data_IF_671720401723
#
_entry.id   IF_671720401723
#
_cell.length_a   1.000
_cell.length_b   1.000
_cell.length_c   1.000
_cell.angle_alpha   90.00
_cell.angle_beta   90.00
_cell.angle_gamma   90.00
#
_symmetry.space_group_name_H-M   'P 1'
#
loop_
_entity.id
_entity.type
_entity.pdbx_description
1 polymer ?
#
# COMPACT_ATOMS: atom_id res chain seq x y z
N UNK A 1 -7.48 10.74 -1.57
CA UNK A 1 -6.17 10.12 -1.12
C UNK A 1 -6.00 9.39 -0.27
N UNK A 2 -5.30 8.03 -0.32
CA UNK A 2 -5.66 6.86 0.85
C UNK A 2 -4.45 7.31 1.94
N UNK A 3 -5.14 7.07 2.81
CA UNK A 3 -4.52 7.45 4.27
C UNK A 3 -3.58 6.42 4.63
N UNK A 4 -2.06 7.12 5.23
CA UNK A 4 -0.87 5.93 5.64
C UNK A 4 -2.20 5.96 7.22
N UNK A 5 -2.13 4.38 7.73
CA UNK A 5 -2.43 3.82 8.98
C UNK A 5 -1.40 3.95 10.21
N UNK A 6 -0.53 3.12 9.65
CA UNK A 6 0.91 2.53 9.88
C UNK A 6 2.21 2.54 9.14
N UNK A 7 3.07 3.73 9.46
CA UNK A 7 4.63 3.21 9.06
C UNK A 7 5.34 2.24 9.73
N UNK A 8 6.05 1.35 9.52
CA UNK A 8 7.33 0.97 10.11
C UNK A 8 7.81 0.58 9.56
N UNK A 9 9.40 0.74 10.24
CA UNK A 9 10.62 0.37 9.53
C UNK A 9 10.95 -0.56 9.91
N UNK A 10 11.25 -1.59 8.93
CA UNK A 10 11.69 -3.09 9.20
C UNK A 10 12.79 -3.07 9.64
N UNK A 11 13.93 -2.30 8.54
CA UNK A 11 15.39 -2.50 8.66
C UNK A 11 15.53 -1.31 7.77
N UNK A 12 17.27 -0.78 8.28
CA UNK A 12 17.52 0.23 7.36
C UNK A 12 17.13 0.16 5.84
N UNK A 13 16.33 1.59 6.14
CA UNK A 13 15.59 1.66 4.17
C UNK A 13 14.79 0.75 3.26
N UNK A 14 14.09 -0.15 4.52
CA UNK A 14 13.09 -0.83 4.04
C UNK A 14 11.96 -0.58 5.06
N UNK A 15 10.76 0.07 4.63
CA UNK A 15 9.48 0.31 5.23
C UNK A 15 8.11 -0.35 4.85
N UNK A 16 7.28 -0.78 5.98
CA UNK A 16 6.03 -1.30 5.66
C UNK A 16 5.30 -0.15 5.91
N UNK A 17 4.13 -0.28 4.93
CA UNK A 17 3.34 0.71 5.26
C UNK A 17 2.32 0.04 5.07
N UNK A 18 1.24 0.21 6.29
CA UNK A 18 -0.74 -0.09 5.97
C UNK A 18 -1.31 1.28 5.40
N UNK A 19 -1.90 1.12 4.28
CA UNK A 19 -2.64 2.41 3.83
C UNK A 19 -4.07 1.73 3.57
N UNK A 20 -4.66 2.65 4.12
CA UNK A 20 -6.60 2.54 4.29
C UNK A 20 -6.89 2.51 2.69
N UNK A 21 -7.70 1.07 2.12
CA UNK A 21 -7.45 1.13 0.79
C UNK A 21 -8.72 0.17 0.11
N UNK A 22 -9.86 0.50 1.17
CA UNK A 22 -10.93 -0.83 1.49
C UNK A 22 -11.28 -1.10 0.16
N UNK A 23 -11.46 -0.71 -1.23
CA UNK A 23 -11.71 -1.02 -2.60
C UNK A 23 -10.67 -1.84 -3.38
N UNK A 24 -9.53 -1.46 -2.88
CA UNK A 24 -7.82 -2.18 -3.45
C UNK A 24 -8.16 -3.48 -2.10
N UNK A 25 -8.46 -3.74 -0.88
CA UNK A 25 -8.10 -4.79 -0.20
C UNK A 25 -8.86 -5.66 -0.34
N UNK A 26 -10.54 -5.25 -0.58
CA UNK A 26 -11.58 -6.34 -1.20
C UNK A 26 -11.11 -6.91 -2.54
N UNK A 27 -10.82 -6.36 -3.15
CA UNK A 27 -10.49 -6.97 -4.62
C UNK A 27 -8.82 -8.07 -4.97
N UNK A 28 -8.45 -7.72 -3.99
CA UNK A 28 -6.45 -8.34 -3.29
C UNK A 28 -6.09 -9.63 -3.61
N UNK A 29 -5.44 -9.96 -4.57
CA UNK A 29 -5.00 -11.65 -4.12
C UNK A 29 -3.93 -11.74 -4.31
N UNK A 30 -3.33 -12.64 -4.40
CA UNK A 30 -1.77 -12.66 -4.57
C UNK A 30 -1.06 -12.65 -5.52
N UNK A 31 0.14 -11.93 -5.49
CA UNK A 31 0.73 -11.58 -6.84
C UNK A 31 0.10 -10.38 -7.75
N UNK A 32 -1.42 -9.78 -6.43
CA UNK A 32 -1.24 -8.28 -7.60
C UNK A 32 -0.56 -7.40 -6.77
N UNK A 33 -0.35 -6.09 -7.66
CA UNK A 33 0.24 -5.19 -7.31
C UNK A 33 -0.56 -4.02 -7.27
N UNK A 34 -0.17 -2.62 -6.88
CA UNK A 34 -0.43 -1.36 -7.05
C UNK A 34 0.49 -0.53 -7.49
N UNK A 35 -0.12 0.48 -8.41
CA UNK A 35 0.85 1.81 -9.23
C UNK A 35 0.40 2.37 -7.70
N UNK A 36 1.45 3.65 -7.14
CA UNK A 36 1.37 4.18 -6.09
C UNK A 36 1.74 5.64 -6.74
N UNK A 37 1.92 6.91 -5.99
CA UNK A 37 2.37 8.11 -6.56
C UNK A 37 2.30 8.73 -5.02
N UNK A 38 3.33 9.40 -4.59
CA UNK A 38 3.15 9.86 -3.06
C UNK A 38 3.03 11.59 -3.49
N UNK A 39 3.05 12.25 -4.65
CA UNK A 39 2.33 13.62 -4.45
C UNK A 39 1.98 13.95 -5.80
N UNK A 40 1.51 14.91 -6.56
CA UNK A 40 0.60 15.26 -7.56
C UNK A 40 1.92 15.46 -8.59
N UNK A 41 3.35 15.81 -8.61
CA UNK A 41 4.44 15.93 -9.30
C UNK A 41 5.05 14.72 -9.40
N UNK A 42 4.66 13.25 -8.36
CA UNK A 42 5.36 12.36 -8.29
C UNK A 42 5.52 11.39 -9.62
N UNK A 43 6.63 10.65 -9.17
CA UNK A 43 6.77 9.52 -10.79
C UNK A 43 5.08 8.20 -9.85
N UNK A 44 4.59 7.67 -11.09
CA UNK A 44 4.01 6.18 -10.99
C UNK A 44 4.82 4.84 -10.42
N UNK A 45 5.07 4.39 -9.19
CA UNK A 45 5.99 3.19 -9.09
C UNK A 45 4.85 2.18 -8.78
N UNK A 46 4.97 0.57 -9.24
CA UNK A 46 4.53 -0.49 -8.68
C UNK A 46 5.36 -0.99 -7.60
N UNK A 47 3.98 -0.84 -6.81
CA UNK A 47 4.42 -1.92 -5.16
C UNK A 47 3.48 -3.30 -5.36
N UNK A 48 4.28 -4.20 -4.80
CA UNK A 48 3.67 -5.43 -4.53
C UNK A 48 2.26 -5.32 -3.52
N UNK A 49 1.52 -5.84 -2.96
CA UNK A 49 0.66 -5.78 -1.73
C UNK A 49 1.42 -7.37 -1.25
N UNK A 50 1.70 -6.74 -0.01
CA UNK A 50 2.26 -7.96 1.09
C UNK A 50 1.45 -8.51 1.54
N UNK A 51 0.00 -8.26 1.81
CA UNK A 51 -1.18 -8.73 2.82
C UNK A 51 -2.01 -8.03 2.84
N UNK A 52 -3.30 -7.74 2.90
CA UNK A 52 -4.67 -6.92 2.94
C UNK A 52 -5.72 -7.94 3.79
N UNK A 53 -6.12 -6.83 4.64
CA UNK A 53 -7.72 -6.99 5.10
C UNK A 53 -8.97 -6.70 4.45
N UNK A 54 -9.45 -7.48 4.27
CA UNK A 54 -10.67 -7.23 3.78
C UNK A 54 -11.88 -6.59 4.22
N UNK A 55 -11.85 -6.88 6.06
CA UNK A 55 -12.74 -6.14 6.73
C UNK A 55 -12.25 -4.65 7.34
N UNK A 56 -10.77 -4.18 7.63
CA UNK A 56 -10.19 -2.99 7.99
C UNK A 56 -10.27 -1.90 6.70
N UNK A 57 -9.76 -2.85 5.35
CA UNK A 57 -9.93 -2.28 4.49
C UNK A 57 -8.14 -1.48 4.03
#
# INVERSE_FOLDING_TARGET
MSKILQKTELVPKIHELVVEAPRIARKAEAGHFVVVMADETGERIPLTIADFDRQKG
#
